data_IF_087381763292
#
_entry.id   IF_087381763292
#
_cell.length_a   1.000
_cell.length_b   1.000
_cell.length_c   1.000
_cell.angle_alpha   90.00
_cell.angle_beta   90.00
_cell.angle_gamma   90.00
#
_symmetry.space_group_name_H-M   'P 1'
#
loop_
_entity.id
_entity.type
_entity.pdbx_description
1 polymer ?
#
# COMPACT_ATOMS: atom_id res chain seq x y z
N UNK A 1 18.11 -24.25 -105.26
CA UNK A 1 18.32 -24.33 -103.98
C UNK A 1 16.87 -24.64 -103.82
N UNK A 2 16.84 -25.70 -103.05
CA UNK A 2 15.37 -26.09 -102.66
C UNK A 2 14.53 -25.88 -101.76
N UNK A 3 13.09 -26.11 -102.02
CA UNK A 3 11.56 -25.53 -101.09
C UNK A 3 12.00 -26.24 -99.58
N UNK A 4 12.64 -27.66 -99.53
CA UNK A 4 12.91 -28.39 -98.15
C UNK A 4 13.43 -27.39 -97.57
N UNK A 5 14.45 -26.16 -97.45
CA UNK A 5 15.75 -25.93 -97.19
C UNK A 5 14.92 -24.57 -96.03
N UNK A 6 13.94 -23.73 -97.27
CA UNK A 6 12.86 -22.66 -96.81
C UNK A 6 11.93 -22.98 -95.45
N UNK A 7 11.53 -24.32 -95.94
CA UNK A 7 10.37 -24.75 -95.25
C UNK A 7 11.17 -25.26 -93.59
N UNK A 8 12.47 -25.95 -93.31
CA UNK A 8 13.17 -26.04 -92.17
C UNK A 8 12.95 -24.76 -91.33
N UNK A 9 14.03 -23.85 -92.36
CA UNK A 9 14.31 -22.58 -91.60
C UNK A 9 12.96 -21.37 -90.89
N UNK A 10 11.78 -21.61 -91.44
CA UNK A 10 10.40 -21.69 -91.12
C UNK A 10 10.19 -21.88 -89.93
N UNK A 11 9.64 -23.24 -89.71
CA UNK A 11 9.35 -23.99 -89.04
C UNK A 11 10.62 -24.20 -87.70
N UNK A 12 12.01 -23.41 -88.21
CA UNK A 12 12.86 -23.01 -86.76
C UNK A 12 12.28 -21.76 -86.24
N UNK A 13 12.04 -20.75 -87.16
CA UNK A 13 11.73 -19.47 -86.80
C UNK A 13 10.68 -19.92 -85.67
N UNK A 14 9.48 -20.32 -86.25
CA UNK A 14 8.42 -20.71 -85.58
C UNK A 14 8.28 -20.85 -84.05
N UNK A 15 9.52 -22.19 -84.01
CA UNK A 15 9.91 -23.14 -82.47
C UNK A 15 10.61 -21.80 -81.77
N UNK A 16 11.13 -20.86 -82.20
CA UNK A 16 12.19 -19.91 -81.58
C UNK A 16 11.21 -18.95 -80.87
N UNK A 17 9.94 -18.66 -81.75
CA UNK A 17 9.24 -17.53 -81.55
C UNK A 17 8.34 -18.16 -80.28
N UNK A 18 7.75 -19.07 -80.28
CA UNK A 18 6.97 -20.02 -79.73
C UNK A 18 8.14 -20.65 -77.99
N UNK A 19 8.82 -20.78 -78.33
CA UNK A 19 9.99 -20.87 -76.93
C UNK A 19 9.98 -19.62 -76.36
N UNK A 20 10.43 -18.25 -77.29
CA UNK A 20 10.47 -17.41 -76.16
C UNK A 20 9.69 -16.17 -75.76
N UNK A 21 8.28 -17.08 -76.42
CA UNK A 21 6.78 -16.47 -75.73
C UNK A 21 6.37 -17.48 -74.49
N UNK A 22 6.50 -18.55 -74.38
CA UNK A 22 6.63 -19.12 -73.35
C UNK A 22 7.55 -19.16 -72.57
N UNK A 23 8.94 -18.45 -72.49
CA UNK A 23 9.95 -17.98 -71.47
C UNK A 23 9.12 -16.72 -71.22
N UNK A 24 8.48 -16.05 -71.46
CA UNK A 24 8.40 -14.53 -71.48
C UNK A 24 7.09 -14.69 -70.48
N UNK A 25 6.12 -15.68 -70.76
CA UNK A 25 4.95 -15.61 -70.24
C UNK A 25 5.02 -16.46 -68.26
N UNK A 26 6.13 -17.19 -69.04
CA UNK A 26 7.31 -18.30 -67.29
C UNK A 26 7.44 -16.71 -66.66
N UNK A 27 8.09 -16.25 -67.09
CA UNK A 27 9.01 -14.85 -66.14
C UNK A 27 7.57 -13.84 -65.64
N UNK A 28 7.08 -13.77 -66.67
CA UNK A 28 5.69 -12.45 -66.06
C UNK A 28 5.05 -13.21 -64.81
N UNK A 29 4.68 -14.71 -65.00
CA UNK A 29 3.72 -15.46 -64.18
C UNK A 29 4.75 -15.42 -62.38
N UNK A 30 5.83 -15.96 -62.81
CA UNK A 30 6.81 -15.84 -61.79
C UNK A 30 6.98 -14.32 -61.15
N UNK A 31 6.70 -13.19 -62.17
CA UNK A 31 6.80 -12.05 -61.60
C UNK A 31 5.51 -12.11 -60.43
N UNK A 32 4.39 -11.97 -61.05
CA UNK A 32 3.58 -11.87 -60.39
C UNK A 32 3.65 -12.62 -59.27
N UNK A 33 3.54 -13.70 -58.78
CA UNK A 33 3.59 -14.90 -58.08
C UNK A 33 4.61 -14.16 -56.58
N UNK A 34 5.83 -13.44 -57.23
CA UNK A 34 7.03 -12.73 -56.00
C UNK A 34 6.13 -11.66 -55.55
N UNK A 35 5.62 -10.71 -56.55
CA UNK A 35 4.99 -9.58 -56.18
C UNK A 35 3.63 -9.94 -55.12
N UNK A 36 3.00 -10.73 -55.55
CA UNK A 36 1.50 -10.87 -54.79
C UNK A 36 2.32 -11.73 -53.47
N UNK A 37 2.73 -12.50 -53.66
CA UNK A 37 3.96 -13.19 -52.17
C UNK A 37 4.20 -11.88 -51.36
N UNK A 38 5.43 -10.59 -51.89
CA UNK A 38 5.70 -10.16 -51.17
C UNK A 38 4.39 -8.99 -50.41
N UNK A 39 3.31 -8.85 -51.37
CA UNK A 39 2.07 -7.66 -50.72
C UNK A 39 1.34 -8.64 -49.78
N UNK A 40 1.47 -9.83 -49.18
CA UNK A 40 0.32 -10.70 -48.59
C UNK A 40 1.50 -10.84 -47.47
N UNK A 41 3.06 -11.06 -47.58
CA UNK A 41 3.92 -11.24 -46.30
C UNK A 41 3.40 -10.26 -45.79
N UNK A 42 4.02 -8.32 -46.53
CA UNK A 42 3.97 -7.18 -46.15
C UNK A 42 2.36 -6.97 -45.16
N UNK A 43 1.08 -7.60 -45.56
CA UNK A 43 -0.16 -7.15 -44.96
C UNK A 43 0.33 -8.25 -43.48
N UNK A 44 0.87 -9.42 -43.46
CA UNK A 44 0.78 -10.41 -42.38
C UNK A 44 1.82 -9.25 -41.52
N UNK A 45 2.60 -9.04 -41.64
CA UNK A 45 4.17 -8.60 -40.99
C UNK A 45 3.06 -6.71 -39.97
N UNK A 46 2.40 -5.89 -40.74
CA UNK A 46 2.02 -4.93 -40.84
C UNK A 46 0.90 -5.48 -39.33
N UNK A 47 -0.52 -6.46 -39.77
CA UNK A 47 -0.82 -6.82 -39.12
C UNK A 47 -0.27 -7.41 -37.33
N UNK A 48 0.75 -8.05 -37.77
CA UNK A 48 1.02 -8.78 -36.55
C UNK A 48 1.78 -7.60 -36.08
N UNK A 49 2.59 -6.64 -36.07
CA UNK A 49 3.16 -5.49 -35.41
C UNK A 49 2.13 -4.65 -35.03
N UNK A 50 0.72 -4.50 -35.40
CA UNK A 50 -0.21 -3.74 -34.95
C UNK A 50 -0.93 -4.34 -33.58
N UNK A 51 -0.63 -5.76 -33.78
CA UNK A 51 -1.22 -6.36 -32.41
C UNK A 51 -0.54 -5.94 -31.37
N UNK A 52 0.69 -6.56 -31.70
CA UNK A 52 1.89 -6.45 -30.57
C UNK A 52 2.11 -4.95 -30.26
N UNK A 53 1.77 -4.10 -30.85
CA UNK A 53 2.00 -2.25 -30.34
C UNK A 53 0.28 -2.10 -29.46
N UNK A 54 -0.35 -3.07 -29.55
CA UNK A 54 -1.98 -2.55 -28.83
C UNK A 54 -1.24 -3.08 -27.73
N UNK A 55 -0.77 -4.42 -28.00
CA UNK A 55 -0.87 -5.24 -26.45
C UNK A 55 0.50 -4.55 -25.94
N UNK A 56 1.19 -4.44 -25.88
CA UNK A 56 2.54 -3.43 -25.34
C UNK A 56 2.18 -2.51 -25.09
N UNK A 57 1.23 -1.49 -25.18
CA UNK A 57 0.65 -0.43 -25.02
C UNK A 57 -0.30 -0.31 -24.08
N UNK A 58 -1.29 -1.13 -24.05
CA UNK A 58 -2.01 -1.64 -23.48
C UNK A 58 -1.55 -2.19 -22.15
N UNK A 59 -0.91 -3.29 -22.30
CA UNK A 59 -0.22 -3.63 -21.27
C UNK A 59 0.97 -2.01 -19.97
N UNK A 60 1.59 -1.61 -20.96
CA UNK A 60 1.96 -0.51 -20.37
C UNK A 60 0.98 0.42 -19.69
N UNK A 61 0.23 0.73 -20.43
CA UNK A 61 -0.80 2.04 -19.49
C UNK A 61 -2.00 1.65 -18.60
N UNK A 62 -2.01 -0.09 -18.65
CA UNK A 62 -2.52 -0.45 -17.21
C UNK A 62 -1.56 -0.89 -16.18
N UNK A 63 -0.48 -0.84 -16.45
CA UNK A 63 0.59 -0.67 -15.43
C UNK A 63 1.18 0.60 -14.83
N UNK A 64 1.03 1.77 -15.65
CA UNK A 64 0.55 2.53 -15.09
C UNK A 64 -0.57 3.69 -14.39
N UNK A 65 -1.57 3.08 -15.08
CA UNK A 65 -3.14 2.80 -14.10
C UNK A 65 -2.62 2.53 -12.70
N UNK A 66 -2.33 1.28 -12.34
CA UNK A 66 -2.58 0.59 -11.29
C UNK A 66 -1.79 1.32 -10.23
N UNK A 67 -0.25 1.63 -11.06
CA UNK A 67 0.57 2.56 -9.61
C UNK A 67 0.09 3.86 -9.66
N UNK A 68 -0.98 4.20 -10.61
CA UNK A 68 -1.49 5.76 -10.34
C UNK A 68 -2.48 5.51 -8.85
N UNK A 69 -3.69 4.70 -9.51
CA UNK A 69 -4.30 3.87 -7.81
C UNK A 69 -3.77 3.62 -7.02
N UNK A 70 -2.96 2.73 -6.87
CA UNK A 70 -2.46 2.27 -5.85
C UNK A 70 -1.49 3.06 -5.16
N UNK A 71 -1.06 4.69 -5.55
CA UNK A 71 -0.16 5.02 -5.06
C UNK A 71 -1.02 6.43 -4.82
N UNK A 72 -2.62 6.66 -4.86
CA UNK A 72 -3.66 7.31 -4.70
C UNK A 72 -4.48 6.79 -3.05
N UNK A 73 -4.45 5.22 -3.64
CA UNK A 73 -5.12 4.70 -2.04
C UNK A 73 -4.11 4.72 -1.09
N UNK A 74 -2.79 4.32 -1.09
CA UNK A 74 -1.72 4.55 -0.09
C UNK A 74 -1.91 5.54 0.45
N UNK A 75 -1.23 6.85 0.17
CA UNK A 75 -1.65 8.26 -0.01
C UNK A 75 -3.09 8.48 1.36
N UNK A 76 -4.35 8.34 0.54
CA UNK A 76 -5.60 8.16 1.31
C UNK A 76 -5.56 7.54 2.33
N UNK A 77 -5.20 5.95 2.79
CA UNK A 77 -4.93 5.32 3.90
C UNK A 77 -3.87 6.43 5.08
N UNK A 78 -2.65 6.59 4.21
CA UNK A 78 -2.28 7.58 5.48
C UNK A 78 -2.76 8.76 5.67
N UNK A 79 -3.39 9.25 4.84
CA UNK A 79 -4.06 10.38 5.53
C UNK A 79 -4.85 9.95 6.73
N UNK A 80 -5.83 9.33 6.11
CA UNK A 80 -7.14 9.06 7.27
C UNK A 80 -5.83 8.12 8.73
N UNK A 81 -5.27 7.50 8.54
CA UNK A 81 -4.43 7.36 10.04
C UNK A 81 -3.88 8.37 10.41
N UNK A 82 -3.05 9.27 9.96
CA UNK A 82 -2.52 10.48 10.60
C UNK A 82 -3.96 11.64 11.27
N UNK A 83 -4.93 11.60 10.55
CA UNK A 83 -6.13 12.34 11.24
C UNK A 83 -6.10 11.28 12.63
N UNK A 84 -6.50 10.46 12.44
CA UNK A 84 -7.11 9.43 13.52
C UNK A 84 -6.35 9.87 14.73
N UNK A 85 -4.57 9.60 14.19
CA UNK A 85 -3.60 9.85 15.53
C UNK A 85 -3.77 11.19 15.94
N UNK A 86 -3.72 12.05 15.16
CA UNK A 86 -4.10 13.72 15.53
C UNK A 86 -5.57 13.91 17.12
N UNK A 87 -6.39 13.10 16.60
CA UNK A 87 -7.41 13.10 17.55
C UNK A 87 -7.27 12.52 18.46
N UNK A 88 -6.98 11.47 18.30
CA UNK A 88 -6.47 10.65 19.70
C UNK A 88 -5.76 11.38 20.30
N UNK A 89 -4.44 12.03 19.81
CA UNK A 89 -3.38 13.15 20.32
C UNK A 89 -3.90 14.14 21.24
N UNK A 90 -4.75 14.87 20.71
CA UNK A 90 -6.14 15.99 21.35
C UNK A 90 -6.57 15.52 22.36
N UNK A 91 -7.16 14.21 22.37
CA UNK A 91 -8.39 13.89 23.27
C UNK A 91 -7.00 13.27 24.53
N UNK A 92 -6.29 12.66 24.38
CA UNK A 92 -5.24 12.17 25.33
C UNK A 92 -4.76 13.91 25.88
N UNK A 93 -4.39 14.87 25.19
CA UNK A 93 -3.65 15.98 25.66
C UNK A 93 -4.71 16.53 26.23
N UNK A 94 -5.58 16.53 26.12
CA UNK A 94 -7.16 17.03 26.96
C UNK A 94 -6.93 16.60 28.33
N UNK A 95 -7.65 15.31 28.38
CA UNK A 95 -7.22 14.61 29.61
C UNK A 95 -6.28 15.04 30.33
N UNK A 96 -5.32 14.71 30.18
CA UNK A 96 -4.20 15.28 30.58
C UNK A 96 -4.35 16.21 31.34
N UNK A 97 -4.87 17.47 30.57
CA UNK A 97 -4.67 18.62 31.08
C UNK A 97 -5.86 18.70 32.50
N UNK A 98 -6.93 18.44 32.05
CA UNK A 98 -7.87 18.07 33.13
C UNK A 98 -7.92 17.14 34.44
N UNK A 99 -6.65 16.40 34.38
CA UNK A 99 -6.37 15.44 35.27
C UNK A 99 -4.90 16.37 35.78
N UNK A 100 -4.47 17.37 35.44
CA UNK A 100 -3.29 18.59 36.39
C UNK A 100 -4.21 19.34 36.91
N UNK A 101 -5.45 20.11 36.23
CA UNK A 101 -6.16 20.83 37.23
C UNK A 101 -6.74 20.00 38.13
N UNK A 102 -7.07 18.99 38.00
CA UNK A 102 -8.04 18.39 39.10
C UNK A 102 -7.07 17.78 40.53
N UNK A 103 -5.62 18.08 40.02
CA UNK A 103 -4.61 17.52 40.93
C UNK A 103 -4.09 18.96 41.75
N UNK A 104 -4.13 19.65 40.16
CA UNK A 104 -3.50 21.39 40.94
C UNK A 104 -4.55 21.77 41.92
N UNK A 105 -5.96 21.51 42.02
CA UNK A 105 -7.13 21.76 42.85
C UNK A 105 -7.23 21.68 43.88
N UNK A 106 -6.13 20.28 44.34
CA UNK A 106 -6.44 20.09 45.71
C UNK A 106 -7.31 19.97 46.19
N UNK A 107 -8.89 19.63 46.12
CA UNK A 107 -9.63 19.91 46.55
C UNK A 107 -10.48 18.24 47.06
N UNK A 108 -11.84 18.46 47.57
CA UNK A 108 -12.28 17.50 48.44
C UNK A 108 -12.03 15.91 46.96
N UNK A 109 -12.17 16.20 45.70
CA UNK A 109 -12.54 15.29 45.00
C UNK A 109 -10.82 14.44 44.66
N UNK A 110 -9.76 15.74 44.52
CA UNK A 110 -8.70 14.87 44.63
C UNK A 110 -7.95 14.19 45.66
N UNK A 111 -8.60 14.13 47.22
CA UNK A 111 -8.29 13.14 48.58
C UNK A 111 -8.80 11.97 47.90
N UNK A 112 -10.33 12.14 47.41
CA UNK A 112 -11.08 10.97 47.26
C UNK A 112 -10.54 9.79 46.34
N UNK A 113 -9.95 10.63 45.53
CA UNK A 113 -9.28 9.96 44.34
C UNK A 113 -8.06 9.34 44.80
N UNK A 114 -7.44 9.90 45.75
CA UNK A 114 -5.93 9.67 46.01
C UNK A 114 -6.34 8.05 46.97
N UNK A 115 -7.39 8.50 48.04
CA UNK A 115 -7.68 7.51 48.96
C UNK A 115 -7.98 6.08 48.52
N UNK A 116 -9.14 6.21 47.31
CA UNK A 116 -9.27 5.10 46.25
C UNK A 116 -8.23 4.58 45.52
N UNK A 117 -7.53 5.60 44.53
CA UNK A 117 -6.54 4.77 44.43
C UNK A 117 -5.19 3.50 44.93
N UNK A 118 -5.06 4.22 46.14
CA UNK A 118 -4.76 3.61 47.49
C UNK A 118 -5.02 2.09 47.53
N UNK A 119 -6.57 2.41 48.58
CA UNK A 119 -7.33 1.20 48.72
C UNK A 119 -7.29 -0.05 47.60
N UNK A 120 -7.60 0.80 46.19
CA UNK A 120 -7.20 -0.34 45.18
C UNK A 120 -6.55 -0.41 45.21
N UNK A 121 -4.96 -0.07 45.12
CA UNK A 121 -3.74 -0.89 45.28
C UNK A 121 -3.22 -1.50 46.06
N UNK A 122 -3.64 -1.02 47.48
CA UNK A 122 -3.77 -2.17 48.85
C UNK A 122 -4.33 -3.55 48.46
N UNK A 123 -5.82 -3.35 47.88
CA UNK A 123 -6.58 -4.71 47.44
C UNK A 123 -5.42 -5.24 46.86
N UNK A 124 -5.15 -5.14 45.52
CA UNK A 124 -4.92 -5.96 44.82
C UNK A 124 -3.13 -6.77 44.26
N UNK A 125 -2.57 -6.02 45.41
CA UNK A 125 -0.97 -6.19 46.45
C UNK A 125 -1.65 -7.27 46.85
N UNK A 126 -2.35 -7.23 48.47
CA UNK A 126 -2.46 -8.23 49.14
C UNK A 126 -0.88 -8.03 50.52
N UNK A 127 -2.19 -7.70 51.52
CA UNK A 127 -1.28 -7.80 52.53
C UNK A 127 -1.50 -7.00 54.11
N UNK A 128 -0.11 -6.88 54.89
CA UNK A 128 -0.56 -5.93 56.09
C UNK A 128 -0.19 -4.84 56.46
N UNK A 129 1.09 -4.63 55.69
CA UNK A 129 2.03 -3.35 55.76
C UNK A 129 2.08 -2.80 54.54
N UNK A 130 1.77 -1.46 53.95
CA UNK A 130 1.66 -1.09 52.64
C UNK A 130 2.69 0.23 52.94
N UNK A 131 3.82 0.56 51.78
CA UNK A 131 4.25 1.73 51.88
C UNK A 131 4.04 3.02 50.61
N UNK A 132 3.31 3.64 50.75
CA UNK A 132 3.28 4.92 49.74
C UNK A 132 4.41 6.05 49.26
N UNK A 133 4.16 5.58 48.19
CA UNK A 133 5.21 6.56 47.82
C UNK A 133 4.64 7.71 46.54
N UNK A 134 4.71 8.95 46.56
CA UNK A 134 4.55 10.11 45.78
C UNK A 134 5.55 11.35 45.56
N UNK A 135 5.41 12.33 44.59
CA UNK A 135 5.65 13.37 44.91
C UNK A 135 5.76 14.15 45.91
N UNK A 136 6.30 15.14 46.24
CA UNK A 136 6.56 16.06 47.50
C UNK A 136 5.25 16.93 47.87
N UNK A 137 4.79 17.15 46.78
CA UNK A 137 3.35 17.16 46.95
C UNK A 137 2.21 16.79 47.52
N UNK A 138 1.75 15.94 47.04
CA UNK A 138 0.96 14.50 47.26
C UNK A 138 1.60 14.08 48.57
N UNK A 139 2.84 13.69 49.02
CA UNK A 139 3.29 12.93 49.95
C UNK A 139 3.02 14.23 51.42
N UNK A 140 3.41 15.51 51.01
CA UNK A 140 3.29 16.56 52.18
C UNK A 140 1.18 16.78 52.36
N UNK A 141 0.62 16.36 51.28
CA UNK A 141 -1.00 16.52 51.21
C UNK A 141 -2.00 14.93 51.92
N UNK A 142 -1.13 13.55 52.23
CA UNK A 142 -1.20 12.57 52.61
C UNK A 142 -1.08 12.68 54.42
N UNK A 143 -0.07 12.88 54.80
CA UNK A 143 0.61 13.51 55.70
C UNK A 143 -0.15 13.81 56.53
N UNK A 144 -1.55 14.94 55.84
CA UNK A 144 -2.36 15.93 56.83
C UNK A 144 -3.42 14.71 56.92
N UNK A 145 -3.99 13.73 55.67
CA UNK A 145 -5.26 12.96 56.05
C UNK A 145 -4.71 11.47 56.22
N UNK A 146 -3.71 11.33 56.74
CA UNK A 146 -3.10 10.04 56.98
C UNK A 146 -3.64 9.11 58.43
N UNK A 147 -4.19 9.65 59.24
CA UNK A 147 -4.74 9.31 60.02
C UNK A 147 -6.66 8.99 59.43
N UNK A 148 -7.19 9.46 58.45
CA UNK A 148 -8.53 9.48 58.21
C UNK A 148 -8.17 8.17 57.24
N UNK A 149 -7.47 8.46 56.23
CA UNK A 149 -7.08 6.61 55.16
C UNK A 149 -6.51 5.54 56.41
N UNK A 150 -5.24 5.56 56.99
CA UNK A 150 -5.66 4.58 57.49
C UNK A 150 -6.68 3.83 58.66
N UNK A 151 -7.38 4.93 59.24
CA UNK A 151 -8.71 4.18 59.16
C UNK A 151 -9.63 3.89 58.28
N UNK A 152 -10.09 4.06 57.38
CA UNK A 152 -10.94 3.99 56.27
C UNK A 152 -10.33 2.15 55.78
N UNK A 153 -8.64 2.62 55.52
CA UNK A 153 -8.01 0.88 54.85
C UNK A 153 -8.51 -0.05 56.09
N UNK A 154 -7.88 0.28 57.20
CA UNK A 154 -7.97 -1.05 58.18
C UNK A 154 -9.49 -1.60 58.40
N UNK A 155 -10.17 -0.50 58.18
CA UNK A 155 -11.67 -1.30 57.98
C UNK A 155 -11.93 -2.07 56.70
N UNK A 156 -11.79 -1.41 55.92
CA UNK A 156 -11.75 -2.01 54.52
C UNK A 156 -10.84 -3.43 54.06
N UNK A 157 -9.37 -3.47 54.63
CA UNK A 157 -8.95 -4.33 53.96
C UNK A 157 -7.76 -5.09 55.22
N UNK A 158 -7.68 -4.50 56.52
CA UNK A 158 -7.45 -4.74 57.72
C UNK A 158 -5.71 -4.20 57.84
N UNK A 159 -5.14 -4.22 56.53
CA UNK A 159 -4.05 -3.88 56.84
C UNK A 159 -3.39 -2.13 57.26
N UNK A 160 -2.45 -1.89 57.32
CA UNK A 160 -2.20 -0.40 57.64
C UNK A 160 -1.03 0.12 56.40
N UNK A 161 -0.91 1.50 56.19
CA UNK A 161 -0.07 2.22 55.40
C UNK A 161 1.11 3.03 55.99
N UNK A 162 2.33 3.41 55.61
CA UNK A 162 3.11 4.26 56.27
C UNK A 162 3.60 5.08 55.16
N UNK A 163 3.71 6.01 55.24
CA UNK A 163 4.41 6.65 53.76
C UNK A 163 6.11 6.64 53.85
N UNK A 164 6.63 6.29 52.27
CA UNK A 164 7.96 5.98 52.34
C UNK A 164 8.33 7.48 51.86
N UNK A 165 9.90 7.26 51.39
CA UNK A 165 10.27 8.49 50.81
C UNK A 165 10.62 8.23 49.46
N UNK A 166 10.49 9.52 48.63
CA UNK A 166 10.69 9.82 47.20
C UNK A 166 11.21 8.84 46.47
N UNK A 167 10.80 8.15 45.14
CA UNK A 167 11.37 6.99 44.48
C UNK A 167 12.43 8.05 43.53
#
# INVERSE_FOLDING_TARGET
MSTNSMDLEAKLIENVVDKRESLLSQAKEKAERVIKSAKEEVKSINAESEKQILSLVGSELRAVNDRIVGSAELEGRKMLMQARQELLSKVFEEAERRLEVMAEGMGSDYTDILVKMISESASAIGGEEFIVAANERDLAYLKKSLRTINRDLKKALGGTIKLGEEP
#
